data_IF_397855620955
#
_entry.id   IF_397855620955
#
_cell.length_a   1.000
_cell.length_b   1.000
_cell.length_c   1.000
_cell.angle_alpha   90.00
_cell.angle_beta   90.00
_cell.angle_gamma   90.00
#
_symmetry.space_group_name_H-M   'P 1'
#
loop_
_entity.id
_entity.type
_entity.pdbx_description
1 polymer ?
#
# COMPACT_ATOMS: atom_id res chain seq x y z
N UNK A 1 6.36 -15.29 -7.98
CA UNK A 1 6.91 -14.11 -6.51
C UNK A 1 6.31 -14.36 -5.88
N UNK A 2 6.80 -13.51 -4.32
CA UNK A 2 6.13 -13.04 -3.78
C UNK A 2 5.97 -11.52 -3.74
N UNK A 3 5.48 -10.40 -3.06
CA UNK A 3 5.50 -9.04 -3.10
C UNK A 3 6.75 -8.53 -2.49
N UNK A 4 7.69 -7.71 -3.10
CA UNK A 4 8.63 -7.39 -2.34
C UNK A 4 8.40 -5.52 -2.01
N UNK A 5 8.88 -5.16 -1.04
CA UNK A 5 8.59 -3.68 -0.45
C UNK A 5 10.21 -3.03 -0.99
N UNK A 6 10.04 -1.46 -1.75
CA UNK A 6 11.12 -1.11 -2.06
C UNK A 6 10.61 0.10 -2.33
N UNK A 7 11.51 1.35 -2.43
CA UNK A 7 11.63 2.54 -2.95
C UNK A 7 11.57 2.39 -4.82
N UNK A 8 10.28 3.26 -5.23
CA UNK A 8 10.16 3.39 -6.63
C UNK A 8 11.32 3.90 -7.03
N UNK A 9 11.78 2.87 -8.33
CA UNK A 9 12.90 3.06 -9.48
C UNK A 9 12.33 4.62 -10.37
N UNK A 10 13.13 5.12 -10.50
CA UNK A 10 13.25 6.05 -11.56
C UNK A 10 12.64 5.99 -12.93
N UNK A 11 13.00 4.71 -13.33
CA UNK A 11 12.26 3.88 -14.63
C UNK A 11 11.15 3.09 -14.49
N UNK A 12 10.49 3.29 -12.94
CA UNK A 12 9.76 2.81 -12.81
C UNK A 12 8.40 3.79 -12.81
N UNK A 13 9.16 4.95 -12.55
CA UNK A 13 7.79 6.18 -12.06
C UNK A 13 7.63 6.48 -13.46
N UNK A 14 8.86 6.67 -14.30
CA UNK A 14 8.16 6.75 -15.81
C UNK A 14 7.23 5.43 -16.52
N UNK A 15 7.22 4.46 -16.24
CA UNK A 15 6.85 3.55 -16.51
C UNK A 15 5.69 3.32 -16.41
N UNK A 16 5.41 3.41 -15.09
CA UNK A 16 3.70 3.51 -14.49
C UNK A 16 2.77 5.21 -14.17
N UNK A 17 3.84 5.65 -14.95
CA UNK A 17 3.22 7.02 -14.97
C UNK A 17 2.83 7.65 -13.31
N UNK A 18 3.88 7.47 -12.44
CA UNK A 18 3.15 7.64 -11.26
C UNK A 18 3.24 9.46 -11.00
N UNK A 19 4.53 9.83 -11.65
CA UNK A 19 4.68 11.35 -11.23
C UNK A 19 2.84 12.35 -11.79
N UNK A 20 2.61 11.87 -13.19
CA UNK A 20 1.26 12.27 -13.30
C UNK A 20 -0.03 12.37 -12.16
N UNK A 21 0.18 11.10 -11.65
CA UNK A 21 -1.08 10.15 -10.97
C UNK A 21 -0.81 10.55 -9.44
N UNK A 22 0.50 11.11 -8.88
CA UNK A 22 0.65 11.34 -7.84
C UNK A 22 0.39 13.28 -7.89
N UNK A 23 0.63 13.75 -8.81
CA UNK A 23 0.35 15.55 -9.06
C UNK A 23 -1.29 15.47 -8.96
N UNK A 24 -1.87 14.43 -9.89
CA UNK A 24 -3.30 14.71 -9.99
C UNK A 24 -4.10 14.19 -8.31
N UNK A 25 -3.81 13.12 -8.15
CA UNK A 25 -4.14 12.90 -6.94
C UNK A 25 -3.80 13.37 -5.64
N UNK A 26 -2.61 14.73 -5.64
CA UNK A 26 -2.47 15.91 -4.85
C UNK A 26 -1.80 14.58 -3.41
N UNK A 27 -0.73 14.17 -4.18
CA UNK A 27 0.08 12.69 -3.21
C UNK A 27 0.62 13.65 -1.88
N UNK A 28 1.37 12.85 -1.22
CA UNK A 28 2.61 13.71 0.09
C UNK A 28 3.80 13.86 -0.97
N UNK A 29 4.68 14.68 -0.58
CA UNK A 29 5.66 15.20 -1.42
C UNK A 29 6.98 14.36 -0.62
N UNK A 30 6.65 13.43 -0.15
CA UNK A 30 7.85 12.02 -0.18
C UNK A 30 8.06 11.36 -0.44
N UNK A 31 9.24 10.82 -0.89
CA UNK A 31 10.12 9.89 -1.58
C UNK A 31 8.98 8.77 -1.86
N UNK A 32 8.49 8.28 -2.83
CA UNK A 32 7.31 7.07 -2.91
C UNK A 32 8.27 6.12 -2.31
N UNK A 33 7.28 4.99 -1.64
CA UNK A 33 7.72 4.01 -1.81
C UNK A 33 6.60 2.94 -2.30
N UNK A 34 6.69 1.53 -2.40
CA UNK A 34 5.42 0.61 -2.60
C UNK A 34 5.78 -1.25 -2.55
N UNK A 35 5.08 -1.72 -2.14
CA UNK A 35 5.16 -3.15 -2.77
C UNK A 35 4.63 -3.50 -3.89
N UNK A 36 5.56 -4.91 -4.92
CA UNK A 36 5.90 -5.02 -5.77
C UNK A 36 6.12 -6.27 -6.29
N UNK A 37 5.05 -6.74 -7.13
CA UNK A 37 5.40 -8.13 -7.97
C UNK A 37 5.70 -7.71 -9.23
N UNK A 38 7.20 -8.14 -9.80
CA UNK A 38 7.52 -8.15 -10.76
C UNK A 38 6.74 -9.61 -11.53
N UNK A 39 6.75 -10.16 -11.17
CA UNK A 39 6.41 -11.34 -12.02
C UNK A 39 4.76 -11.36 -12.51
N UNK A 40 3.80 -10.81 -11.92
CA UNK A 40 2.75 -10.56 -11.83
C UNK A 40 2.29 -9.32 -12.66
N UNK A 41 3.28 -8.17 -12.61
CA UNK A 41 3.24 -6.65 -12.87
C UNK A 41 2.28 -5.94 -12.26
N UNK A 42 2.31 -6.77 -11.08
CA UNK A 42 1.11 -5.76 -9.92
C UNK A 42 2.07 -4.74 -8.48
N UNK A 43 1.76 -3.81 -8.43
CA UNK A 43 1.54 -3.14 -7.02
C UNK A 43 1.13 -2.57 -6.70
N UNK A 44 1.07 -2.03 -5.14
CA UNK A 44 0.40 -1.32 -3.96
C UNK A 44 1.09 -0.28 -3.65
N UNK A 45 0.82 1.08 -3.56
CA UNK A 45 1.63 2.06 -3.37
C UNK A 45 0.38 3.38 -2.48
N UNK A 46 1.05 3.70 -1.64
CA UNK A 46 0.25 4.70 -0.49
C UNK A 46 0.09 6.08 -1.41
N UNK A 47 -0.84 6.67 -1.73
CA UNK A 47 -0.51 7.81 -2.02
C UNK A 47 -1.50 9.22 -1.49
N UNK A 48 -2.01 8.93 -0.51
CA UNK A 48 -2.14 10.17 0.78
C UNK A 48 -2.30 9.59 1.84
N UNK A 49 -1.20 9.59 2.71
CA UNK A 49 -1.31 9.54 4.34
C UNK A 49 -1.62 10.57 5.05
N UNK A 50 -3.56 10.95 5.31
CA UNK A 50 -3.38 11.76 6.21
C UNK A 50 -3.09 11.35 7.44
N UNK A 51 -1.91 11.93 8.38
CA UNK A 51 -1.41 11.18 9.20
C UNK A 51 -2.28 10.98 10.89
N UNK A 52 -3.35 10.61 10.77
CA UNK A 52 -4.17 10.31 12.31
C UNK A 52 -4.85 9.33 12.06
N UNK A 53 -5.01 8.83 13.22
CA UNK A 53 -5.81 7.41 13.71
C UNK A 53 -7.74 7.49 13.45
N UNK A 54 -8.03 6.62 12.15
CA UNK A 54 -9.33 6.90 12.37
C UNK A 54 -9.45 7.72 10.74
N UNK A 55 -8.16 8.40 10.18
CA UNK A 55 -8.09 9.36 8.75
C UNK A 55 -8.22 8.25 7.72
N UNK A 56 -9.08 8.34 6.85
CA UNK A 56 -8.44 6.82 5.73
C UNK A 56 -7.46 7.74 4.63
N UNK A 57 -6.88 6.69 4.59
CA UNK A 57 -6.04 6.73 3.63
C UNK A 57 -6.12 6.29 1.96
N UNK A 58 -5.40 6.83 0.99
CA UNK A 58 -5.87 6.58 0.04
C UNK A 58 -4.44 5.88 -0.35
N UNK A 59 -5.15 4.54 -1.02
CA UNK A 59 -3.52 3.92 -1.52
C UNK A 59 -4.03 3.54 -3.10
N UNK A 60 -3.12 3.30 -4.16
CA UNK A 60 -3.37 2.78 -5.31
C UNK A 60 -2.81 1.38 -5.52
N UNK A 61 -3.43 0.04 -6.60
CA UNK A 61 -3.37 -1.04 -6.52
C UNK A 61 -3.36 -0.85 -7.97
N UNK A 62 -2.10 -1.48 -8.62
CA UNK A 62 -2.00 -1.23 -9.93
C UNK A 62 -1.89 -2.97 -10.24
N UNK A 63 -2.56 -3.64 -10.54
CA UNK A 63 -2.79 -4.93 -11.46
C UNK A 63 -3.02 -6.03 -12.50
N UNK A 64 -2.05 -5.94 -13.77
CA UNK A 64 -1.82 -6.45 -15.10
C UNK A 64 -3.20 -5.31 -15.69
N UNK A 65 -2.32 -4.24 -16.05
CA UNK A 65 -2.47 -3.03 -16.65
C UNK A 65 -3.50 -2.32 -15.73
N UNK A 66 -4.20 -2.37 -14.95
CA UNK A 66 -5.40 -1.81 -14.37
C UNK A 66 -5.33 -1.39 -13.01
N UNK A 67 -5.80 -0.09 -12.89
CA UNK A 67 -5.98 0.69 -11.71
C UNK A 67 -6.95 0.56 -10.89
N UNK A 68 -6.77 0.66 -9.57
CA UNK A 68 -8.00 0.71 -8.51
C UNK A 68 -7.33 1.78 -7.33
N UNK A 69 -7.66 2.79 -7.29
CA UNK A 69 -7.74 3.66 -6.03
C UNK A 69 -8.90 3.33 -4.95
N UNK A 70 -8.20 2.99 -3.91
CA UNK A 70 -8.49 2.58 -2.69
C UNK A 70 -8.52 3.13 -1.72
N UNK A 71 -9.65 3.51 -0.67
CA UNK A 71 -9.51 4.18 0.61
C UNK A 71 -9.78 3.10 1.71
N UNK A 72 -8.94 2.93 2.77
CA UNK A 72 -8.48 1.69 3.79
C UNK A 72 -7.96 2.92 4.99
N UNK A 73 -7.89 2.49 6.08
CA UNK A 73 -7.41 2.59 7.51
C UNK A 73 -7.08 1.31 8.12
N UNK A 74 -5.77 1.52 8.87
CA UNK A 74 -5.79 0.93 10.03
C UNK A 74 -6.63 0.98 10.99
N UNK A 75 -7.76 0.13 10.98
CA UNK A 75 -8.74 -0.39 12.20
C UNK A 75 -7.89 -0.35 13.52
N UNK A 76 -6.56 -1.31 13.61
CA UNK A 76 -5.62 -1.83 15.11
C UNK A 76 -4.28 -2.85 14.87
N UNK A 77 -3.77 -2.78 15.03
CA UNK A 77 -2.67 -3.69 15.23
C UNK A 77 -2.68 -4.89 16.63
N UNK A 78 -2.30 -5.88 16.23
CA UNK A 78 -2.08 -6.74 18.01
C UNK A 78 -0.88 -7.62 17.88
N UNK A 79 -0.14 -7.88 18.25
CA UNK A 79 0.98 -8.70 18.53
C UNK A 79 0.25 -10.17 18.94
N UNK A 80 0.90 -10.82 18.26
CA UNK A 80 0.31 -12.37 18.29
C UNK A 80 1.78 -13.19 19.47
N UNK A 81 1.27 -14.38 20.08
CA UNK A 81 1.67 -15.26 21.22
C UNK A 81 3.34 -15.31 19.97
N UNK A 82 3.53 -15.86 18.71
CA UNK A 82 4.60 -15.82 18.00
C UNK A 82 5.53 -14.72 17.83
N UNK A 83 4.95 -13.80 18.35
CA UNK A 83 5.96 -12.45 17.96
C UNK A 83 5.46 -11.80 16.54
N UNK A 84 4.44 -12.29 15.96
CA UNK A 84 3.70 -11.83 14.41
C UNK A 84 3.14 -10.54 14.75
N UNK A 85 3.08 -9.80 13.70
CA UNK A 85 2.23 -8.60 13.91
C UNK A 85 1.24 -7.88 13.04
N UNK A 86 0.24 -8.40 13.70
CA UNK A 86 -1.35 -8.44 13.05
C UNK A 86 -1.91 -7.38 13.30
N UNK A 87 -1.95 -6.66 11.82
CA UNK A 87 -2.34 -5.60 11.69
C UNK A 87 -4.02 -5.60 10.68
N UNK A 88 -5.09 -4.82 11.58
CA UNK A 88 -6.59 -4.98 10.88
C UNK A 88 -6.46 -3.86 9.58
N UNK A 89 -6.84 -3.73 8.65
CA UNK A 89 -7.08 -2.79 7.70
C UNK A 89 -8.52 -2.82 7.55
N UNK A 90 -9.31 -2.01 7.51
CA UNK A 90 -10.52 -1.73 7.14
C UNK A 90 -10.76 -1.06 5.87
N UNK A 91 -11.61 -1.74 4.66
CA UNK A 91 -11.93 -0.94 3.46
C UNK A 91 -13.14 -0.12 3.27
N UNK A 92 -12.98 1.42 3.05
CA UNK A 92 -14.33 1.94 2.88
C UNK A 92 -15.03 2.29 2.00
N UNK A 93 -13.79 2.35 0.74
CA UNK A 93 -14.71 2.48 -0.11
C UNK A 93 -13.50 2.20 -1.38
N UNK A 94 -13.99 2.36 -2.66
CA UNK A 94 -13.18 3.05 -4.10
C UNK A 94 -13.15 4.62 -3.80
N UNK A 95 -11.68 5.31 -3.99
CA UNK A 95 -11.59 6.48 -4.00
C UNK A 95 -12.42 6.93 -5.06
N UNK A 96 -13.54 7.72 -5.24
CA UNK A 96 -13.74 8.51 -6.10
C UNK A 96 -13.97 10.29 -5.67
N UNK A 97 -12.93 10.51 -6.74
CA UNK A 97 -12.96 12.24 -6.74
C UNK A 97 -12.55 12.81 -7.64
N UNK A 98 -13.22 13.93 -8.58
CA UNK A 98 -12.64 14.56 -9.97
C UNK A 98 -11.48 14.27 -10.00
N UNK A 99 -10.25 13.84 -9.63
CA UNK A 99 -9.19 14.33 -9.46
C UNK A 99 -8.74 12.54 -9.57
N UNK A 100 -9.23 11.47 -9.29
CA UNK A 100 -8.89 9.98 -9.72
C UNK A 100 -9.28 9.74 -10.92
N UNK A 101 -8.59 9.86 -11.88
CA UNK A 101 -8.58 9.09 -13.18
C UNK A 101 -9.49 7.74 -13.17
N UNK A 102 -9.50 6.52 -12.24
CA UNK A 102 -9.18 5.26 -12.19
C UNK A 102 -10.76 4.97 -11.81
N UNK A 103 -11.57 4.25 -12.53
CA UNK A 103 -12.85 3.98 -12.08
C UNK A 103 -13.20 2.70 -11.11
N UNK A 104 -14.30 2.42 -10.28
CA UNK A 104 -13.60 1.65 -9.80
C UNK A 104 -14.11 -0.02 -10.45
N UNK A 105 -13.53 -0.86 -10.08
CA UNK A 105 -13.69 -2.38 -10.37
C UNK A 105 -14.84 -3.00 -10.69
N UNK A 106 -15.51 -3.61 -11.74
CA UNK A 106 -16.50 -4.96 -11.65
C UNK A 106 -16.74 -5.56 -10.43
N UNK A 107 -17.57 -5.69 -10.06
CA UNK A 107 -18.13 -6.55 -8.49
C UNK A 107 -17.63 -8.11 -8.62
N UNK A 108 -17.43 -8.48 -9.92
CA UNK A 108 -16.50 -10.06 -10.25
C UNK A 108 -15.33 -9.53 -10.28
N UNK A 109 -14.40 -8.62 -9.89
CA UNK A 109 -12.97 -8.47 -9.83
C UNK A 109 -12.67 -8.52 -8.14
N UNK A 110 -13.92 -7.55 -7.77
CA UNK A 110 -13.58 -7.60 -6.06
C UNK A 110 -13.03 -8.55 -5.11
N UNK A 111 -13.13 -9.69 -5.19
CA UNK A 111 -12.79 -10.99 -4.58
C UNK A 111 -11.02 -11.00 -4.70
N UNK A 112 -10.80 -10.92 -6.20
CA UNK A 112 -9.09 -11.01 -6.70
C UNK A 112 -8.69 -9.60 -6.17
N UNK A 113 -9.27 -8.52 -6.06
CA UNK A 113 -8.57 -7.28 -5.66
C UNK A 113 -8.32 -7.67 -3.84
N UNK A 114 -9.52 -7.71 -3.12
CA UNK A 114 -9.08 -7.87 -1.92
C UNK A 114 -8.20 -8.77 -1.47
N UNK A 115 -8.16 -9.87 -1.77
CA UNK A 115 -7.10 -10.90 -1.98
C UNK A 115 -5.04 -10.61 -2.36
N UNK A 116 -5.45 -9.56 -2.98
CA UNK A 116 -4.26 -8.80 -3.93
C UNK A 116 -3.59 -7.74 -2.33
N UNK A 117 -4.50 -6.92 -1.96
CA UNK A 117 -4.72 -5.52 -1.27
C UNK A 117 -4.30 -6.49 0.43
N UNK A 118 -4.89 -8.07 0.90
CA UNK A 118 -4.29 -8.38 1.65
C UNK A 118 -3.02 -8.95 1.79
N UNK A 119 -2.55 -9.16 0.80
CA UNK A 119 -1.00 -9.89 0.61
C UNK A 119 0.04 -8.90 0.67
N UNK A 120 -0.42 -7.70 -0.07
CA UNK A 120 0.25 -6.88 -0.67
C UNK A 120 0.40 -5.78 0.78
N UNK A 121 -0.40 -5.83 1.49
CA UNK A 121 -0.88 -5.20 2.41
C UNK A 121 0.20 -6.06 4.31
N UNK A 122 -0.06 -7.02 3.74
CA UNK A 122 0.85 -7.93 4.74
C UNK A 122 2.32 -8.08 4.31
N UNK A 123 3.18 -7.63 3.16
CA UNK A 123 4.03 -7.23 2.63
C UNK A 123 5.04 -5.67 3.30
N UNK A 124 3.65 -5.48 3.14
CA UNK A 124 4.00 -3.96 3.33
C UNK A 124 4.35 -3.00 4.69
N UNK A 125 3.43 -4.07 5.95
CA UNK A 125 3.99 -4.39 7.08
C UNK A 125 4.06 -3.35 8.58
N UNK A 126 5.07 -2.32 8.06
CA UNK A 126 5.44 -1.42 9.00
C UNK A 126 6.04 -0.45 8.48
N UNK A 127 5.12 0.73 7.48
CA UNK A 127 5.63 2.31 7.07
C UNK A 127 6.63 1.82 6.04
N UNK A 128 6.68 0.93 5.14
CA UNK A 128 7.51 0.70 3.65
C UNK A 128 8.64 1.09 4.03
N UNK A 129 9.57 1.26 3.33
CA UNK A 129 10.91 1.40 3.29
C UNK A 129 11.38 2.56 4.96
N UNK A 130 10.15 3.57 4.97
CA UNK A 130 10.29 4.33 6.40
C UNK A 130 10.99 4.01 7.43
N UNK A 131 10.95 2.53 7.50
CA UNK A 131 11.38 2.33 8.65
C UNK A 131 12.67 2.14 8.50
N UNK A 132 13.62 2.29 7.51
CA UNK A 132 14.57 2.39 6.90
C UNK A 132 14.88 3.10 6.30
N UNK A 133 15.03 4.14 6.65
CA UNK A 133 15.59 5.64 6.47
C UNK A 133 16.85 5.52 7.44
N UNK A 134 18.06 6.34 6.07
CA UNK A 134 19.73 6.05 7.19
C UNK A 134 19.38 7.16 7.90
N UNK A 135 19.94 7.42 9.21
CA UNK A 135 19.69 8.07 10.39
C UNK A 135 20.73 8.93 9.64
N UNK A 136 22.04 8.68 8.75
CA UNK A 136 23.23 8.84 8.68
C UNK A 136 23.80 8.64 7.22
N UNK A 137 24.60 9.07 5.94
CA UNK A 137 25.24 8.34 5.76
C UNK A 137 26.21 7.37 5.79
N UNK A 138 26.07 6.34 6.00
CA UNK A 138 27.29 5.14 6.06
C UNK A 138 25.97 4.03 7.29
N UNK A 139 25.10 4.76 7.52
CA UNK A 139 24.54 3.57 8.80
C UNK A 139 22.98 2.91 8.57
N UNK A 140 22.83 1.94 8.26
CA UNK A 140 21.89 1.23 7.75
C UNK A 140 21.33 0.14 8.88
N UNK A 141 20.06 1.13 9.98
CA UNK A 141 19.39 0.54 11.11
C UNK A 141 18.17 -0.38 10.07
N UNK A 142 18.85 -1.80 10.47
CA UNK A 142 17.96 -3.38 10.59
C UNK A 142 17.71 -3.30 12.05
N UNK A 143 16.41 -2.28 12.34
CA UNK A 143 15.34 -2.89 13.17
C UNK A 143 14.95 -4.35 13.24
N UNK A 144 16.09 -5.45 13.76
CA UNK A 144 15.79 -6.35 14.35
C UNK A 144 14.42 -7.28 14.09
N UNK A 145 14.87 -8.37 13.96
CA UNK A 145 14.01 -9.70 13.26
C UNK A 145 12.76 -9.43 12.84
N UNK A 146 12.71 -10.31 11.44
CA UNK A 146 11.32 -9.92 10.38
C UNK A 146 10.31 -10.42 11.21
N UNK A 147 9.40 -9.63 11.51
CA UNK A 147 8.69 -9.39 11.87
C UNK A 147 7.52 -9.91 11.02
N UNK A 148 6.86 -11.18 10.70
CA UNK A 148 6.19 -11.75 9.84
C UNK A 148 4.99 -10.98 10.54
N UNK A 149 4.32 -10.43 9.06
CA UNK A 149 3.06 -9.66 9.35
C UNK A 149 2.14 -10.20 8.88
N UNK A 150 0.73 -9.77 9.19
CA UNK A 150 -0.78 -10.34 8.78
C UNK A 150 -1.28 -8.94 8.17
N UNK A 151 -1.75 -8.95 7.19
CA UNK A 151 -3.07 -8.24 7.06
C UNK A 151 -4.69 -8.96 6.91
N UNK A 152 -5.47 -8.28 7.19
CA UNK A 152 -6.76 -8.73 7.01
C UNK A 152 -7.77 -7.50 6.70
N UNK A 153 -8.66 -7.41 5.56
CA UNK A 153 -9.27 -6.53 5.20
C UNK A 153 -10.88 -6.59 5.64
N UNK A 154 -11.37 -5.85 6.29
CA UNK A 154 -13.10 -5.95 6.92
C UNK A 154 -13.41 -4.92 5.98
N UNK A 155 -14.61 -4.95 5.02
CA UNK A 155 -15.43 -4.68 4.46
C UNK A 155 -15.95 -4.02 5.52
N UNK A 156 -16.57 -2.46 5.33
CA UNK A 156 -17.29 -1.45 6.19
C UNK A 156 -18.47 -2.12 6.39
N UNK A 157 -19.29 -2.29 7.48
CA UNK A 157 -20.62 -3.01 6.89
C UNK A 157 -21.61 -1.29 7.37
N UNK A 158 -22.56 -0.98 6.13
CA UNK A 158 -23.26 -0.22 6.23
C UNK A 158 -24.51 -0.54 7.42
#
# INVERSE_FOLDING_TARGET
MAFVNEWISEEDMEKYHIREIREKMVADRGRPDWVRDRERDMYLMQVNALGRDNEYETWLLYARGKYAAVRIYCAGSKRLDDGTLHRRWRFVEFHKSLRCPFPEPPQEDLPAIFRLLEEALSVYGAEGMRAIEPAYPGEYFVKTDPVVYRATIEPEKK
#
